data_IF_967748045829
#
_entry.id   IF_967748045829
#
_cell.length_a   1.000
_cell.length_b   1.000
_cell.length_c   1.000
_cell.angle_alpha   90.00
_cell.angle_beta   90.00
_cell.angle_gamma   90.00
#
_symmetry.space_group_name_H-M   'P 1'
#
loop_
_entity.id
_entity.type
_entity.pdbx_description
1 polymer ?
#
# COMPACT_ATOMS: atom_id res chain seq x y z
N UNK A 1 57.11 35.44 13.37
CA UNK A 1 56.27 35.72 11.94
C UNK A 1 56.26 34.36 10.67
N UNK A 2 55.70 33.58 10.41
CA UNK A 2 54.09 33.87 10.24
C UNK A 2 53.57 32.37 10.24
N UNK A 3 52.17 32.37 10.71
CA UNK A 3 51.36 30.95 10.93
C UNK A 3 51.47 30.57 9.74
N UNK A 4 51.40 28.71 9.53
CA UNK A 4 51.29 28.15 8.97
C UNK A 4 50.01 27.46 9.40
N UNK A 5 48.77 27.76 8.20
CA UNK A 5 47.52 27.91 8.54
C UNK A 5 47.19 26.37 7.61
N UNK A 6 46.63 25.91 9.29
CA UNK A 6 45.59 24.43 9.16
C UNK A 6 44.14 24.66 8.61
N UNK A 7 43.90 25.13 7.74
CA UNK A 7 42.30 25.25 6.84
C UNK A 7 41.93 24.20 6.10
N UNK A 8 42.31 23.14 5.76
CA UNK A 8 42.19 22.42 4.55
C UNK A 8 41.06 21.26 4.61
N UNK A 9 40.93 20.70 5.96
CA UNK A 9 39.85 19.70 6.55
C UNK A 9 38.87 20.09 7.06
N UNK A 10 38.88 20.79 7.65
CA UNK A 10 37.59 21.51 8.99
C UNK A 10 36.08 21.71 7.84
N UNK A 11 36.10 22.35 6.40
CA UNK A 11 34.97 22.81 5.86
C UNK A 11 34.53 22.45 4.80
N UNK A 12 34.85 20.91 4.40
CA UNK A 12 34.30 20.28 3.63
C UNK A 12 33.13 19.37 4.00
N UNK A 13 33.44 18.83 5.59
CA UNK A 13 32.86 17.68 5.97
C UNK A 13 31.26 18.48 6.24
N UNK A 14 31.34 19.73 6.94
CA UNK A 14 30.16 20.06 7.57
C UNK A 14 29.11 20.89 6.46
N UNK A 15 30.25 21.10 4.83
CA UNK A 15 29.29 21.99 3.98
C UNK A 15 28.42 20.82 2.97
N UNK A 16 29.00 19.16 2.89
CA UNK A 16 28.72 18.08 2.58
C UNK A 16 27.52 17.71 3.49
N UNK A 17 27.63 17.87 4.64
CA UNK A 17 26.30 17.70 5.71
C UNK A 17 25.34 18.37 5.90
N UNK A 18 26.10 19.77 5.17
CA UNK A 18 24.33 20.48 4.93
C UNK A 18 23.79 20.18 4.04
N UNK A 19 24.50 20.16 2.73
CA UNK A 19 24.04 19.76 1.60
C UNK A 19 23.19 18.63 1.54
N UNK A 20 23.18 17.40 1.86
CA UNK A 20 23.00 16.21 2.56
C UNK A 20 21.79 16.49 3.02
N UNK A 21 21.84 16.99 4.48
CA UNK A 21 20.51 17.44 5.20
C UNK A 21 19.44 18.25 4.33
N UNK A 22 19.89 19.06 3.14
CA UNK A 22 18.96 20.06 2.56
C UNK A 22 18.25 18.77 1.31
N UNK A 23 18.79 18.06 1.22
CA UNK A 23 18.60 17.22 -0.29
C UNK A 23 17.91 15.71 0.24
N UNK A 24 17.97 15.41 1.51
CA UNK A 24 17.45 14.43 1.79
C UNK A 24 15.74 15.29 1.88
N UNK A 25 15.16 15.51 2.39
CA UNK A 25 13.76 15.91 2.66
C UNK A 25 13.41 16.46 1.04
N UNK A 26 14.07 16.89 -0.05
CA UNK A 26 13.55 16.82 -1.17
C UNK A 26 13.46 15.66 -2.29
N UNK A 27 14.07 14.49 -1.91
CA UNK A 27 14.15 13.43 -2.59
C UNK A 27 12.99 12.80 -2.12
N UNK A 28 12.92 13.04 -0.59
CA UNK A 28 11.71 12.30 0.12
C UNK A 28 10.24 12.47 -0.33
N UNK A 29 10.54 13.96 -0.40
CA UNK A 29 8.92 14.66 -1.06
C UNK A 29 8.78 13.89 -2.32
N UNK A 30 9.87 14.15 -3.32
CA UNK A 30 9.64 13.60 -4.99
C UNK A 30 9.32 12.04 -4.80
N UNK A 31 9.97 11.45 -4.07
CA UNK A 31 9.79 9.98 -3.79
C UNK A 31 8.49 9.67 -3.29
N UNK A 32 8.11 10.17 -2.30
CA UNK A 32 6.36 10.82 -2.35
C UNK A 32 5.35 10.28 -2.97
N UNK A 33 5.78 12.06 -4.21
CA UNK A 33 4.94 12.22 -5.06
C UNK A 33 4.94 10.93 -6.05
N UNK A 34 6.22 10.42 -6.63
CA UNK A 34 6.16 9.46 -7.48
C UNK A 34 5.09 8.51 -7.04
N UNK A 35 4.93 7.62 -5.45
CA UNK A 35 4.29 6.37 -5.19
C UNK A 35 2.78 7.06 -5.30
N UNK A 36 2.30 8.28 -5.07
CA UNK A 36 0.78 8.85 -5.10
C UNK A 36 0.75 8.74 -6.78
N UNK A 37 1.34 9.29 -7.37
CA UNK A 37 1.40 9.08 -9.21
C UNK A 37 1.18 7.47 -9.17
N UNK A 38 1.84 6.74 -9.05
CA UNK A 38 1.72 5.49 -8.86
C UNK A 38 0.44 4.79 -8.25
N UNK A 39 -0.16 5.11 -7.40
CA UNK A 39 -1.00 5.08 -6.98
C UNK A 39 -2.77 5.45 -7.43
N UNK A 40 -2.79 6.62 -7.89
CA UNK A 40 -3.53 7.06 -8.75
C UNK A 40 -3.75 6.41 -10.39
N UNK A 41 -2.78 6.18 -10.68
CA UNK A 41 -2.45 5.18 -11.81
C UNK A 41 -3.21 3.26 -11.65
N UNK A 42 -2.64 3.34 -10.66
CA UNK A 42 -3.02 1.60 -10.44
C UNK A 42 -4.55 1.85 -9.98
N UNK A 43 -5.00 2.52 -9.42
CA UNK A 43 -6.63 2.92 -8.86
C UNK A 43 -7.27 3.68 -10.65
N UNK A 44 -6.85 3.97 -11.12
CA UNK A 44 -7.57 3.72 -12.64
C UNK A 44 -7.33 2.83 -13.43
N UNK A 45 -6.56 1.06 -13.32
CA UNK A 45 -6.91 0.78 -13.60
C UNK A 45 -8.28 -0.46 -13.57
N UNK A 46 -9.25 0.05 -12.32
CA UNK A 46 -10.28 -0.39 -12.04
C UNK A 46 -11.35 0.13 -12.70
N UNK A 47 -11.34 1.58 -13.74
CA UNK A 47 -11.82 2.03 -14.57
C UNK A 47 -12.12 1.04 -16.32
N UNK A 48 -10.66 0.36 -16.09
CA UNK A 48 -9.88 -0.32 -17.53
C UNK A 48 -11.46 -1.98 -16.68
N UNK A 49 -11.22 -2.40 -15.62
CA UNK A 49 -11.69 -3.66 -15.46
C UNK A 49 -12.65 -3.55 -15.62
N UNK A 50 -13.73 -2.23 -15.35
CA UNK A 50 -15.15 -2.01 -15.40
C UNK A 50 -15.76 -1.98 -16.83
N UNK A 51 -14.94 -1.18 -17.98
CA UNK A 51 -15.26 -1.38 -19.17
C UNK A 51 -14.67 -3.11 -19.91
N UNK A 52 -13.41 -3.42 -19.14
CA UNK A 52 -13.44 -4.63 -19.89
C UNK A 52 -14.50 -6.27 -19.43
N UNK A 53 -15.01 -6.07 -18.34
CA UNK A 53 -15.75 -6.73 -18.07
C UNK A 53 -17.20 -6.49 -18.29
N UNK A 54 -18.04 -5.25 -18.41
CA UNK A 54 -18.67 -5.05 -18.48
C UNK A 54 -18.86 -4.99 -20.85
N UNK A 55 -18.00 -5.05 -21.12
CA UNK A 55 -17.32 -5.17 -22.93
C UNK A 55 -18.00 -6.20 -23.06
N UNK A 56 -17.53 -7.49 -22.17
CA UNK A 56 -17.49 -9.02 -22.74
C UNK A 56 -18.79 -9.87 -21.99
N UNK A 57 -19.41 -9.25 -21.10
CA UNK A 57 -20.80 -9.39 -21.08
C UNK A 57 -21.93 -9.23 -21.68
N UNK A 58 -23.42 -9.66 -21.39
CA UNK A 58 -24.17 -9.96 -22.19
C UNK A 58 -24.58 -8.39 -21.72
N UNK A 59 -25.30 -7.90 -23.01
CA UNK A 59 -26.20 -6.42 -22.93
C UNK A 59 -27.37 -6.27 -21.64
N UNK A 60 -28.10 -7.53 -21.33
CA UNK A 60 -28.52 -7.46 -20.30
C UNK A 60 -28.26 -7.22 -18.71
N UNK A 61 -27.21 -8.05 -18.50
CA UNK A 61 -26.20 -7.52 -17.68
C UNK A 61 -25.45 -6.68 -16.92
N UNK A 62 -25.20 -5.53 -18.31
CA UNK A 62 -24.09 -4.70 -18.04
C UNK A 62 -24.42 -3.65 -17.58
N UNK A 63 -25.40 -3.44 -16.40
CA UNK A 63 -25.23 -2.64 -15.30
C UNK A 63 -25.01 -3.29 -14.27
N UNK A 64 -25.15 -4.76 -13.91
CA UNK A 64 -25.16 -5.26 -12.91
C UNK A 64 -23.50 -5.80 -12.54
N UNK A 65 -23.09 -5.47 -13.75
CA UNK A 65 -21.57 -5.90 -14.09
C UNK A 65 -20.52 -4.81 -13.38
N UNK A 66 -21.36 -3.88 -14.14
CA UNK A 66 -20.84 -2.48 -14.02
C UNK A 66 -20.60 -1.79 -12.48
N UNK A 67 -22.01 -2.00 -12.03
CA UNK A 67 -22.66 -1.59 -10.31
C UNK A 67 -21.49 -2.82 -9.06
N UNK A 68 -21.08 -3.79 -10.42
CA UNK A 68 -20.35 -4.94 -9.33
C UNK A 68 -18.53 -4.06 -9.39
N UNK A 69 -18.34 -3.63 -10.21
CA UNK A 69 -16.92 -3.52 -10.42
C UNK A 69 -16.97 -1.92 -9.55
N UNK A 70 -17.98 -1.16 -9.35
CA UNK A 70 -17.87 -0.02 -8.77
C UNK A 70 -18.06 -0.33 -7.03
N UNK A 71 -18.64 -1.79 -6.80
CA UNK A 71 -19.11 -2.07 -5.49
C UNK A 71 -17.76 -2.23 -4.96
N UNK A 72 -17.05 -3.41 -5.25
CA UNK A 72 -15.95 -3.82 -5.11
C UNK A 72 -14.48 -3.50 -4.57
N UNK A 73 -14.37 -2.26 -5.05
CA UNK A 73 -13.31 -0.87 -4.44
C UNK A 73 -13.70 -1.17 -3.10
N UNK A 74 -14.94 -0.63 -2.69
CA UNK A 74 -15.49 0.28 -1.76
C UNK A 74 -15.61 -0.81 -0.30
N UNK A 75 -16.03 -2.17 -0.94
CA UNK A 75 -15.60 -3.50 -0.08
C UNK A 75 -13.84 -4.03 0.34
N UNK A 76 -12.94 -4.28 -1.03
CA UNK A 76 -12.25 -4.47 -0.47
C UNK A 76 -11.34 -3.11 0.44
N UNK A 77 -11.38 -1.97 -0.03
CA UNK A 77 -10.77 -1.14 0.88
C UNK A 77 -11.55 -1.00 2.18
N UNK A 78 -12.56 -1.13 2.55
CA UNK A 78 -12.74 -1.64 4.17
C UNK A 78 -12.43 -2.45 4.46
N UNK A 79 -12.28 -3.81 4.13
CA UNK A 79 -11.62 -4.95 4.77
C UNK A 79 -10.01 -4.56 4.61
N UNK A 80 -9.41 -4.14 3.73
CA UNK A 80 -8.31 -3.57 3.49
C UNK A 80 -7.76 -2.57 4.79
N UNK A 81 -8.83 -1.63 4.74
CA UNK A 81 -7.91 -0.42 6.02
C UNK A 81 -8.21 -0.79 7.61
N UNK A 82 -8.98 -2.31 7.51
CA UNK A 82 -8.88 -2.14 8.90
C UNK A 82 -8.41 -3.24 9.35
N UNK A 83 -8.23 -4.75 8.71
CA UNK A 83 -7.70 -5.94 8.69
C UNK A 83 -7.01 -5.91 8.32
N UNK A 84 -6.49 -5.62 6.59
CA UNK A 84 -5.81 -6.26 5.89
C UNK A 84 -4.48 -5.17 5.74
N UNK A 85 -4.58 -4.29 5.65
CA UNK A 85 -3.61 -3.40 6.20
C UNK A 85 -2.32 -3.61 7.14
N UNK A 86 -2.85 -3.84 8.69
CA UNK A 86 -2.29 -4.07 9.76
C UNK A 86 -1.56 -5.51 9.86
N UNK A 87 -2.05 -6.35 9.06
CA UNK A 87 -2.00 -7.74 8.37
C UNK A 87 -0.55 -7.82 7.96
N UNK A 88 -0.77 -7.33 6.61
CA UNK A 88 0.19 -7.08 5.73
C UNK A 88 1.51 -6.19 5.87
N UNK A 89 1.38 -4.88 6.04
CA UNK A 89 2.32 -4.42 6.08
C UNK A 89 2.58 -3.50 7.81
N UNK A 90 1.68 -3.94 8.64
CA UNK A 90 1.87 -3.04 10.16
C UNK A 90 3.79 -3.21 10.70
N UNK A 91 4.39 -4.38 10.44
CA UNK A 91 5.31 -4.29 11.02
C UNK A 91 6.63 -3.27 9.68
N UNK A 92 6.20 -2.86 8.54
CA UNK A 92 6.99 -2.56 7.36
C UNK A 92 7.16 -0.83 7.42
N UNK A 93 8.48 -0.90 7.29
CA UNK A 93 9.39 0.28 7.44
C UNK A 93 10.20 0.23 5.82
N UNK A 94 10.41 1.53 5.27
CA UNK A 94 11.42 1.83 4.18
C UNK A 94 12.61 2.76 4.43
N UNK A 95 13.10 2.91 5.48
CA UNK A 95 13.81 4.47 5.99
C UNK A 95 14.28 5.06 4.87
N UNK A 96 14.39 6.07 4.79
CA UNK A 96 15.44 6.86 3.75
C UNK A 96 14.71 7.31 2.26
N UNK A 97 13.81 6.82 1.92
CA UNK A 97 12.95 7.05 0.65
C UNK A 97 12.06 7.87 0.68
N UNK A 98 11.37 7.36 1.18
CA UNK A 98 9.63 8.06 1.06
C UNK A 98 8.85 8.98 2.37
N UNK A 99 9.62 8.45 2.92
CA UNK A 99 9.45 8.92 4.78
C UNK A 99 8.91 8.20 5.57
N UNK A 100 8.77 7.08 5.03
CA UNK A 100 8.58 5.63 5.96
C UNK A 100 9.45 5.08 6.61
N UNK A 101 10.14 5.58 7.66
CA UNK A 101 11.09 5.57 8.61
C UNK A 101 10.36 4.66 9.65
N UNK A 102 9.67 4.58 10.17
CA UNK A 102 9.22 4.06 11.40
C UNK A 102 7.97 3.07 11.37
N UNK A 103 7.55 1.75 11.64
CA UNK A 103 6.75 0.57 11.11
C UNK A 103 5.36 1.75 11.67
N UNK A 104 4.07 0.86 11.61
CA UNK A 104 2.66 1.25 12.15
C UNK A 104 2.99 0.37 13.88
N UNK A 105 3.27 -1.04 13.31
CA UNK A 105 3.19 -1.78 14.91
C UNK A 105 4.78 -2.11 15.42
N UNK A 106 5.22 -2.50 15.84
CA UNK A 106 6.59 -2.40 16.84
C UNK A 106 6.56 -3.89 16.01
N UNK A 107 5.94 -4.75 15.69
CA UNK A 107 6.08 -6.29 15.14
C UNK A 107 5.46 -6.38 14.26
N UNK A 108 6.12 -7.15 13.22
CA UNK A 108 5.07 -7.50 12.15
C UNK A 108 3.95 -8.57 12.58
N UNK A 109 2.89 -8.64 12.24
CA UNK A 109 2.20 -9.26 12.51
C UNK A 109 1.70 -11.21 11.48
N UNK A 110 2.64 -10.91 10.20
CA UNK A 110 2.73 -12.40 9.78
C UNK A 110 4.32 -11.20 9.17
N UNK A 111 5.23 -12.31 9.85
CA UNK A 111 7.00 -12.37 9.03
C UNK A 111 7.66 -13.36 9.11
N UNK A 112 8.94 -13.34 8.98
CA UNK A 112 9.93 -14.32 8.87
C UNK A 112 10.51 -13.97 10.76
N UNK A 113 10.35 -15.30 11.38
CA UNK A 113 10.73 -15.63 12.38
C UNK A 113 9.23 -15.39 13.85
N UNK A 114 9.32 -14.21 14.52
CA UNK A 114 8.27 -13.75 15.50
C UNK A 114 6.83 -13.72 14.70
N UNK A 115 5.84 -14.56 14.96
CA UNK A 115 4.32 -14.26 14.29
C UNK A 115 3.79 -13.97 15.79
N UNK A 116 3.09 -12.18 15.79
CA UNK A 116 2.32 -11.96 16.80
C UNK A 116 1.17 -12.01 16.57
N UNK A 117 0.34 -13.04 15.41
CA UNK A 117 -0.97 -12.93 14.90
C UNK A 117 -1.79 -13.53 16.24
N UNK A 118 -3.48 -12.04 16.52
CA UNK A 118 -3.57 -12.18 17.27
C UNK A 118 -3.24 -11.84 18.95
N UNK A 119 -1.83 -11.83 18.95
CA UNK A 119 -1.29 -11.52 20.65
C UNK A 119 -0.99 -10.15 20.72
N UNK A 120 -0.95 -9.32 20.11
CA UNK A 120 -0.48 -7.92 19.80
C UNK A 120 -0.19 -7.39 18.32
N UNK A 121 -0.13 -5.67 17.99
CA UNK A 121 0.22 -5.22 17.04
C UNK A 121 -1.21 -4.83 16.05
N UNK A 122 -1.88 -4.77 16.59
CA UNK A 122 -3.23 -4.61 15.28
C UNK A 122 -3.60 -3.20 15.47
N UNK A 123 -2.32 -2.11 15.58
CA UNK A 123 -2.64 -0.67 15.46
C UNK A 123 -2.86 -0.16 14.13
N UNK A 124 -4.11 0.72 14.06
CA UNK A 124 -5.10 0.90 12.78
C UNK A 124 -4.20 2.71 12.47
N UNK A 125 -4.74 2.56 10.79
CA UNK A 125 -3.82 3.91 10.28
C UNK A 125 -4.29 5.31 11.04
N UNK A 126 -5.26 5.19 11.65
CA UNK A 126 -5.52 6.52 12.60
C UNK A 126 -4.58 6.64 13.72
N UNK A 127 -4.06 6.18 14.59
CA UNK A 127 -2.98 5.77 15.61
C UNK A 127 -1.52 6.33 14.71
N UNK A 128 -1.16 6.28 13.61
CA UNK A 128 0.27 6.44 13.23
C UNK A 128 -0.17 7.42 11.54
N UNK A 129 -0.80 7.73 11.33
CA UNK A 129 -1.23 8.52 10.20
C UNK A 129 -0.01 9.63 9.96
N UNK A 130 1.17 8.62 8.83
CA UNK A 130 2.15 10.38 8.61
C UNK A 130 1.66 10.15 7.13
N UNK A 131 2.01 11.04 6.15
CA UNK A 131 1.66 11.33 4.85
C UNK A 131 2.23 9.99 3.83
N UNK A 132 3.58 9.79 4.27
CA UNK A 132 4.07 8.21 3.47
C UNK A 132 3.01 6.99 4.12
N UNK A 133 2.87 6.53 5.16
CA UNK A 133 2.11 5.66 5.68
C UNK A 133 0.67 5.73 4.33
N UNK A 134 0.44 6.95 4.92
CA UNK A 134 -1.28 7.09 4.22
C UNK A 134 -1.33 6.70 2.32
N UNK A 135 0.02 7.44 1.59
CA UNK A 135 0.33 6.65 0.65
C UNK A 135 0.84 5.62 0.42
N UNK A 136 1.52 4.93 1.19
CA UNK A 136 1.76 3.78 0.82
C UNK A 136 0.82 2.91 0.93
N UNK A 137 -0.04 3.06 1.54
CA UNK A 137 -1.60 2.65 2.20
C UNK A 137 -2.20 2.93 0.64
N UNK A 138 -2.52 4.07 0.22
CA UNK A 138 -3.18 3.87 -0.66
C UNK A 138 -2.38 3.93 -2.16
N UNK A 139 -1.41 3.51 -1.95
CA UNK A 139 -0.28 2.52 -3.52
C UNK A 139 -0.88 0.96 -2.96
N UNK A 140 -1.20 0.47 -2.04
CA UNK A 140 -1.15 -1.14 -1.82
C UNK A 140 -2.60 -1.21 -1.77
N UNK A 141 -3.89 -0.40 -1.00
CA UNK A 141 -5.18 -0.64 -1.60
C UNK A 141 -5.36 -0.59 -3.09
N UNK A 142 -4.65 0.05 -4.08
CA UNK A 142 -4.63 -0.56 -5.20
C UNK A 142 -4.69 -1.62 -5.94
N UNK A 143 -3.22 -2.05 -5.59
CA UNK A 143 -2.83 -3.34 -5.75
C UNK A 143 -4.16 -4.61 -5.32
N UNK A 144 -4.18 -4.29 -3.81
CA UNK A 144 -5.53 -5.20 -3.35
C UNK A 144 -6.70 -5.41 -4.31
N UNK A 145 -7.22 -3.89 -4.41
CA UNK A 145 -8.92 -4.36 -5.25
C UNK A 145 -8.42 -4.50 -6.36
N UNK A 146 -7.14 -4.26 -7.59
CA UNK A 146 -7.00 -5.13 -8.70
C UNK A 146 -6.93 -6.93 -8.54
N UNK A 147 -6.17 -7.18 -7.45
CA UNK A 147 -6.74 -8.72 -7.04
C UNK A 147 -7.91 -8.89 -6.81
N UNK A 148 -9.01 -8.06 -6.03
CA UNK A 148 -10.48 -8.54 -5.32
C UNK A 148 -11.13 -8.36 -7.07
N UNK A 149 -10.87 -7.50 -8.12
CA UNK A 149 -11.64 -7.50 -9.49
C UNK A 149 -11.40 -8.94 -10.29
N UNK A 150 -10.23 -9.21 -10.32
CA UNK A 150 -10.10 -10.51 -11.38
C UNK A 150 -11.02 -11.25 -11.20
N UNK A 151 -11.30 -12.10 -10.13
CA UNK A 151 -12.36 -13.30 -9.96
C UNK A 151 -13.94 -12.44 -10.31
N UNK A 152 -13.87 -11.45 -10.00
CA UNK A 152 -15.01 -11.15 -10.56
C UNK A 152 -15.60 -10.93 -11.80
N UNK A 153 -14.55 -10.64 -13.04
CA UNK A 153 -15.04 -10.67 -14.06
C UNK A 153 -14.83 -12.18 -14.66
N UNK A 154 -14.47 -13.00 -14.33
CA UNK A 154 -14.26 -14.41 -14.31
C UNK A 154 -15.65 -15.25 -13.83
N UNK A 155 -15.91 -14.66 -13.41
CA UNK A 155 -17.67 -15.23 -12.57
C UNK A 155 -19.01 -13.87 -12.94
N UNK A 156 -18.58 -13.71 -14.10
CA UNK A 156 -19.50 -12.60 -14.34
C UNK A 156 -20.95 -13.36 -15.07
N UNK A 157 -22.07 -12.44 -14.50
CA UNK A 157 -23.22 -12.65 -14.99
C UNK A 157 -23.76 -14.20 -14.12
N UNK A 158 -23.02 -14.70 -13.01
CA UNK A 158 -23.31 -16.13 -12.44
C UNK A 158 -23.66 -15.51 -10.62
N UNK A 159 -22.98 -14.38 -10.13
CA UNK A 159 -22.38 -14.22 -9.09
C UNK A 159 -23.44 -13.42 -8.30
N UNK A 160 -24.07 -14.07 -7.04
CA UNK A 160 -24.51 -13.98 -6.66
C UNK A 160 -24.49 -12.86 -5.40
N UNK A 161 -25.27 -11.34 -5.77
CA UNK A 161 -24.70 -10.19 -4.58
C UNK A 161 -24.25 -10.70 -2.84
N UNK A 162 -24.84 -11.27 -2.62
CA UNK A 162 -24.11 -11.47 -1.12
C UNK A 162 -22.65 -12.51 -1.13
N UNK A 163 -22.77 -13.35 -1.92
CA UNK A 163 -21.26 -14.32 -2.39
C UNK A 163 -20.33 -13.02 -2.60
N UNK A 164 -20.60 -11.76 -3.25
CA UNK A 164 -19.74 -11.04 -3.91
C UNK A 164 -19.35 -10.23 -2.99
N UNK A 165 -20.24 -9.87 -1.84
CA UNK A 165 -19.58 -8.88 -1.03
C UNK A 165 -19.04 -9.98 0.41
N UNK A 166 -19.21 -10.79 0.15
CA UNK A 166 -18.06 -11.81 0.70
C UNK A 166 -17.04 -11.39 0.46
N UNK A 167 -17.19 -11.51 -0.86
CA UNK A 167 -15.42 -12.31 -1.45
C UNK A 167 -14.61 -10.49 -1.21
N UNK A 168 -15.17 -9.31 -1.99
CA UNK A 168 -14.79 -8.26 -1.47
C UNK A 168 -14.16 -8.15 0.02
N UNK A 169 -15.01 -8.08 1.24
CA UNK A 169 -14.22 -8.09 2.47
C UNK A 169 -13.46 -9.00 2.62
N UNK A 170 -13.99 -10.60 2.16
CA UNK A 170 -12.57 -11.71 2.26
C UNK A 170 -11.59 -10.84 2.04
N UNK A 171 -11.43 -10.64 0.42
CA UNK A 171 -10.20 -10.37 -0.08
C UNK A 171 -9.25 -9.47 0.39
N UNK A 172 -9.96 -8.51 0.42
CA UNK A 172 -9.21 -7.25 1.09
C UNK A 172 -8.97 -7.63 2.75
N UNK A 173 -9.48 -8.40 3.86
CA UNK A 173 -9.21 -8.71 4.73
C UNK A 173 -8.08 -9.68 5.25
N UNK A 174 -8.03 -10.80 4.48
CA UNK A 174 -7.80 -11.81 4.68
C UNK A 174 -6.49 -12.19 3.16
N UNK A 175 -7.31 -12.56 2.01
CA UNK A 175 -6.71 -13.45 1.27
C UNK A 175 -5.12 -12.75 0.64
N UNK A 176 -5.77 -11.36 0.47
CA UNK A 176 -4.40 -10.78 -0.13
C UNK A 176 -3.38 -10.32 0.69
N UNK A 177 -3.96 -9.57 2.06
CA UNK A 177 -3.05 -9.25 2.91
C UNK A 177 -1.81 -10.71 3.47
N UNK A 178 -2.44 -11.69 3.10
CA UNK A 178 -1.67 -12.57 4.04
C UNK A 178 -0.26 -12.94 3.02
N UNK A 179 -0.58 -12.83 1.20
CA UNK A 179 0.15 -13.15 0.74
C UNK A 179 1.25 -12.02 0.18
N UNK A 180 0.39 -10.85 0.37
CA UNK A 180 1.30 -9.44 0.65
C UNK A 180 2.28 -9.36 1.66
N UNK A 181 1.86 -9.99 2.83
CA UNK A 181 2.58 -10.15 4.04
C UNK A 181 3.92 -11.04 3.58
N UNK A 182 3.69 -12.32 3.54
CA UNK A 182 4.76 -13.23 2.91
C UNK A 182 6.01 -12.68 2.05
N UNK A 183 5.60 -11.78 0.72
CA UNK A 183 6.35 -10.90 -0.12
C UNK A 183 7.04 -10.32 0.29
N UNK A 184 6.13 -9.10 0.54
CA UNK A 184 6.27 -7.60 0.92
C UNK A 184 6.62 -6.96 1.91
N UNK A 185 5.62 -7.81 2.93
CA UNK A 185 5.87 -7.53 4.31
C UNK A 185 6.78 -7.61 5.05
N UNK A 186 7.94 -8.38 4.70
CA UNK A 186 8.64 -8.41 5.72
C UNK A 186 8.75 -10.12 6.05
N UNK A 187 7.88 -11.13 5.57
CA UNK A 187 7.89 -12.79 5.10
C UNK A 187 8.59 -13.35 4.87
N UNK A 188 8.52 -14.44 4.22
CA UNK A 188 9.87 -15.68 4.49
C UNK A 188 9.97 -15.77 2.70
N UNK A 189 9.09 -15.01 2.17
CA UNK A 189 9.16 -15.09 0.31
C UNK A 189 9.87 -13.57 -0.04
#
# INVERSE_FOLDING_TARGET
MPALVLAGSAFADETDDKISAAVQPLTESTNLLWVVIGAILVIFMQAGFALVETGFTQKKNAAHVMSSNFAIFGLGFVGFMFIGFPLAFGGFSYPGYFGLDAPMNAEPLIGSGNWAFLWSGWDHLGDAASPALLAFFLYMVAFMDTVATIPTGSMAERWKWKSFVVWGLFCGAIYYPIFAAWTWGGGWL
#
